data_IF_244874528317
#
_entry.id   IF_244874528317
#
_cell.length_a   1.000
_cell.length_b   1.000
_cell.length_c   1.000
_cell.angle_alpha   90.00
_cell.angle_beta   90.00
_cell.angle_gamma   90.00
#
_symmetry.space_group_name_H-M   'P 1'
#
loop_
_entity.id
_entity.type
_entity.pdbx_description
1 polymer ?
#
# COMPACT_ATOMS: atom_id res chain seq x y z
N UNK A 1 18.59 38.81 50.01
CA UNK A 1 17.74 38.11 49.28
C UNK A 1 18.12 38.23 48.07
N UNK A 2 18.17 36.24 48.06
CA UNK A 2 18.58 35.96 46.64
C UNK A 2 17.03 35.42 46.05
N UNK A 3 17.02 35.58 44.50
CA UNK A 3 15.41 35.36 43.56
C UNK A 3 16.20 33.89 42.77
N UNK A 4 16.42 32.86 43.12
CA UNK A 4 16.68 31.53 42.21
C UNK A 4 15.01 31.54 41.51
N UNK A 5 15.08 31.61 40.37
CA UNK A 5 13.86 30.51 39.88
C UNK A 5 12.73 30.82 38.71
N UNK A 6 13.48 31.34 37.43
CA UNK A 6 12.80 30.96 36.54
C UNK A 6 13.47 30.64 35.12
N UNK A 7 13.99 29.13 35.63
CA UNK A 7 14.79 28.51 34.11
C UNK A 7 14.52 27.21 34.30
N UNK A 8 12.89 26.64 34.23
CA UNK A 8 12.77 25.13 34.34
C UNK A 8 11.40 24.69 33.85
N UNK A 9 11.05 25.36 32.59
CA UNK A 9 9.83 25.25 32.41
C UNK A 9 9.56 24.99 30.07
N UNK A 10 10.84 26.00 29.82
CA UNK A 10 10.65 26.00 28.83
C UNK A 10 11.28 24.76 27.94
N UNK A 11 12.89 24.12 28.27
CA UNK A 11 13.18 23.18 27.62
C UNK A 11 12.85 21.74 27.78
N UNK A 12 11.19 21.33 28.83
CA UNK A 12 10.79 19.98 28.38
C UNK A 12 9.67 19.94 27.68
N UNK A 13 9.15 21.07 26.70
CA UNK A 13 7.97 21.29 25.48
C UNK A 13 8.95 20.97 24.61
N UNK A 14 9.97 21.48 24.59
CA UNK A 14 10.88 21.34 22.84
C UNK A 14 11.36 19.83 23.22
N UNK A 15 12.11 19.23 24.20
CA UNK A 15 12.51 18.06 23.97
C UNK A 15 11.37 16.90 23.35
N UNK A 16 9.91 17.01 24.27
CA UNK A 16 9.16 16.25 23.70
C UNK A 16 8.35 15.92 22.67
N UNK A 17 8.50 17.59 22.08
CA UNK A 17 7.67 17.97 20.37
C UNK A 17 8.88 16.86 19.47
N UNK A 18 10.43 17.28 19.61
CA UNK A 18 11.44 16.35 19.02
C UNK A 18 11.32 15.25 19.18
N UNK A 19 11.28 14.91 20.19
CA UNK A 19 10.71 13.11 20.16
C UNK A 19 9.98 12.56 19.73
N UNK A 20 8.94 13.08 19.50
CA UNK A 20 7.65 12.56 18.63
C UNK A 20 8.14 13.20 17.42
N UNK A 21 8.85 13.93 17.24
CA UNK A 21 9.19 13.96 15.59
C UNK A 21 9.80 13.26 14.67
N UNK A 22 10.97 13.37 15.63
CA UNK A 22 12.08 11.79 15.24
C UNK A 22 11.47 10.63 15.14
N UNK A 23 10.39 10.08 16.19
CA UNK A 23 9.88 8.84 16.20
C UNK A 23 8.56 8.79 15.21
N UNK A 24 8.37 9.55 14.82
CA UNK A 24 7.21 9.61 13.49
C UNK A 24 7.82 9.64 12.24
N UNK A 25 8.98 10.67 12.50
CA UNK A 25 10.15 10.01 11.02
C UNK A 25 10.46 8.70 10.90
N UNK A 26 11.15 8.08 11.67
CA UNK A 26 11.84 7.09 11.74
C UNK A 26 10.47 5.88 11.81
N UNK A 27 9.25 5.93 12.11
CA UNK A 27 8.13 5.05 11.54
C UNK A 27 7.51 5.41 10.23
N UNK A 28 7.77 6.49 9.43
CA UNK A 28 7.54 6.47 8.15
C UNK A 28 8.85 6.28 7.32
N UNK A 29 10.19 5.72 7.76
CA UNK A 29 10.86 5.44 7.20
C UNK A 29 11.10 3.53 6.71
N UNK A 30 10.24 3.09 7.89
CA UNK A 30 10.05 1.43 7.75
C UNK A 30 9.51 1.12 6.53
N UNK A 31 8.11 1.98 6.90
CA UNK A 31 6.91 1.23 6.05
C UNK A 31 7.47 1.84 4.37
N UNK A 32 8.20 3.22 3.96
CA UNK A 32 8.72 3.36 2.78
C UNK A 32 9.23 2.30 2.07
N UNK A 33 10.51 1.69 3.01
CA UNK A 33 11.64 1.01 3.02
C UNK A 33 10.83 -0.53 2.13
N UNK A 34 10.00 -0.84 3.14
CA UNK A 34 9.42 -2.56 2.75
C UNK A 34 8.41 -1.93 1.69
N UNK A 35 7.83 -0.79 0.94
CA UNK A 35 6.92 -0.24 -0.09
C UNK A 35 8.01 -0.23 -1.15
N UNK A 36 8.91 0.42 -0.76
CA UNK A 36 10.51 0.14 -2.20
C UNK A 36 10.49 -0.81 -2.76
N UNK A 37 10.97 -2.16 -1.28
CA UNK A 37 11.31 -3.33 -1.51
C UNK A 37 10.14 -4.29 -2.56
N UNK A 38 9.39 -3.77 -1.65
CA UNK A 38 8.17 -4.48 -2.91
C UNK A 38 7.73 -4.22 -4.35
N UNK A 39 8.24 -2.86 -4.28
CA UNK A 39 8.06 -2.16 -5.44
C UNK A 39 8.88 -2.77 -6.62
N UNK A 40 10.17 -2.94 -6.36
CA UNK A 40 11.32 -3.36 -6.82
C UNK A 40 10.87 -5.43 -7.62
N UNK A 41 10.12 -5.89 -7.49
CA UNK A 41 9.19 -6.72 -7.32
C UNK A 41 7.92 -7.07 -8.24
N UNK A 42 7.21 -5.28 -8.83
CA UNK A 42 6.54 -5.22 -9.42
C UNK A 42 6.77 -5.97 -11.18
N UNK A 43 5.75 -7.00 -11.63
CA UNK A 43 5.88 -7.67 -12.70
C UNK A 43 5.47 -6.17 -13.91
N UNK A 44 5.94 -5.59 -13.85
CA UNK A 44 5.95 -5.00 -15.52
C UNK A 44 5.77 -5.07 -16.72
N UNK A 45 6.92 -6.03 -17.10
CA UNK A 45 6.92 -7.51 -17.82
C UNK A 45 6.85 -8.71 -17.89
N UNK A 46 6.66 -9.07 -18.94
CA UNK A 46 6.31 -10.79 -19.02
C UNK A 46 4.60 -11.07 -19.63
N UNK A 47 3.53 -10.25 -19.65
CA UNK A 47 2.60 -10.34 -19.88
C UNK A 47 1.90 -9.59 -18.77
N UNK A 48 1.53 -9.86 -17.97
CA UNK A 48 1.16 -9.89 -16.42
C UNK A 48 0.77 -8.62 -16.02
N UNK A 49 1.52 -7.43 -16.46
CA UNK A 49 0.88 -5.69 -16.89
C UNK A 49 1.37 -5.27 -15.33
N UNK A 50 2.20 -5.66 -14.12
CA UNK A 50 1.65 -5.60 -12.69
C UNK A 50 1.70 -7.13 -12.10
N UNK A 51 1.78 -5.92 -10.69
CA UNK A 51 1.25 -7.38 -9.83
C UNK A 51 2.64 -7.92 -9.02
N UNK A 52 2.77 -8.16 -7.49
CA UNK A 52 3.75 -8.48 -6.97
C UNK A 52 3.93 -9.95 -6.77
N UNK A 53 4.82 -11.01 -7.75
CA UNK A 53 4.90 -12.53 -7.23
C UNK A 53 4.77 -12.51 -5.31
N UNK A 54 4.80 -13.94 -5.15
CA UNK A 54 5.29 -14.77 -3.96
C UNK A 54 6.72 -14.48 -3.43
N UNK A 55 7.05 -13.58 -2.76
CA UNK A 55 8.41 -13.61 -2.02
C UNK A 55 9.48 -14.96 -2.33
N UNK A 56 9.07 -15.75 -2.24
CA UNK A 56 9.84 -17.09 -2.13
C UNK A 56 10.15 -17.60 -3.65
N UNK A 57 10.53 -16.43 -4.70
CA UNK A 57 10.26 -17.12 -5.91
C UNK A 57 9.83 -17.21 -7.28
N UNK A 58 8.46 -16.85 -7.03
CA UNK A 58 7.25 -16.71 -7.48
C UNK A 58 7.41 -15.77 -9.16
N UNK A 59 6.83 -16.50 -10.23
CA UNK A 59 7.16 -15.61 -11.31
C UNK A 59 5.82 -15.23 -12.19
N UNK A 60 4.94 -15.62 -10.97
CA UNK A 60 3.18 -14.40 -11.62
C UNK A 60 3.00 -14.07 -10.65
N UNK A 61 2.11 -13.08 -10.61
CA UNK A 61 1.69 -12.19 -9.51
C UNK A 61 0.77 -13.13 -7.99
N UNK A 62 0.96 -13.17 -6.74
CA UNK A 62 0.08 -13.58 -6.37
C UNK A 62 -0.61 -12.67 -5.58
N UNK A 63 -1.80 -13.00 -5.19
CA UNK A 63 -2.73 -11.78 -4.75
C UNK A 63 -2.87 -11.18 -3.46
N UNK A 64 -2.12 -12.36 -2.25
CA UNK A 64 -2.08 -11.37 -1.06
C UNK A 64 -0.87 -10.53 -0.86
N UNK A 65 0.11 -11.09 -1.94
CA UNK A 65 1.29 -10.03 -1.83
C UNK A 65 1.14 -8.54 -2.62
N UNK A 66 0.73 -8.77 -3.37
CA UNK A 66 -0.01 -7.50 -4.69
C UNK A 66 -1.11 -6.55 -3.41
N UNK A 67 -2.21 -7.24 -2.95
CA UNK A 67 -3.20 -6.50 -2.13
C UNK A 67 -2.71 -5.97 -0.96
N UNK A 68 -1.34 -6.59 -0.12
CA UNK A 68 -0.60 -5.54 0.87
C UNK A 68 -0.08 -4.81 0.29
N UNK A 69 0.84 -4.99 -0.95
CA UNK A 69 1.54 -3.63 -1.05
C UNK A 69 0.68 -2.87 -1.76
N UNK A 70 -0.25 -2.84 -2.14
CA UNK A 70 -1.53 -1.41 -2.83
C UNK A 70 -2.09 -1.33 -1.25
N UNK A 71 -2.01 -2.03 -0.28
CA UNK A 71 -2.76 -1.18 1.14
C UNK A 71 -1.58 -0.39 1.52
N UNK A 72 -0.56 -0.73 1.54
CA UNK A 72 0.71 0.12 2.08
C UNK A 72 0.91 1.29 1.38
N UNK A 73 1.14 0.89 -0.13
CA UNK A 73 1.62 2.45 -0.31
C UNK A 73 -0.06 3.22 -0.84
N UNK A 74 -0.98 2.92 -0.80
CA UNK A 74 -2.41 4.08 -0.63
C UNK A 74 -2.34 4.42 0.67
N UNK A 75 -2.06 4.14 1.95
CA UNK A 75 -1.65 4.14 2.58
C UNK A 75 -0.83 5.51 2.80
N UNK A 76 0.22 4.78 2.60
CA UNK A 76 1.26 6.18 2.40
C UNK A 76 1.44 7.36 1.83
N UNK A 77 0.60 7.30 0.34
CA UNK A 77 0.03 8.05 -0.50
C UNK A 77 -0.21 9.07 0.28
N UNK A 78 -1.71 8.47 1.18
CA UNK A 78 -2.56 9.31 1.98
C UNK A 78 -1.88 10.35 3.08
N UNK A 79 -0.76 9.65 3.90
CA UNK A 79 -0.13 9.27 4.86
C UNK A 79 0.69 10.62 4.63
N UNK A 80 1.17 10.85 3.22
CA UNK A 80 2.31 11.97 2.65
C UNK A 80 1.99 12.55 1.45
N UNK A 81 0.83 12.68 1.07
CA UNK A 81 0.30 13.46 -0.49
C UNK A 81 1.64 14.20 -1.11
N UNK A 82 2.41 14.75 -0.16
CA UNK A 82 3.34 15.75 -0.92
C UNK A 82 4.57 14.47 -1.81
N UNK A 83 4.39 13.49 -1.38
CA UNK A 83 5.35 12.35 -1.96
C UNK A 83 4.38 11.58 -3.41
N UNK A 84 4.35 12.29 -4.46
CA UNK A 84 3.54 12.50 -5.94
C UNK A 84 4.60 11.25 -6.49
N UNK A 85 5.09 10.74 -6.29
CA UNK A 85 6.08 9.10 -6.97
C UNK A 85 5.24 8.23 -6.22
N UNK A 86 5.00 8.11 -4.74
CA UNK A 86 3.75 7.84 -3.78
C UNK A 86 2.49 7.05 -3.99
N UNK A 87 1.99 8.13 -4.67
CA UNK A 87 0.90 8.78 -5.05
C UNK A 87 0.54 8.44 -6.10
N UNK A 88 1.71 8.49 -7.14
CA UNK A 88 1.02 7.35 -8.69
C UNK A 88 1.59 6.00 -8.34
N UNK A 89 2.61 6.15 -7.85
CA UNK A 89 2.33 4.68 -7.87
C UNK A 89 1.56 3.41 -7.58
N UNK A 90 0.49 4.16 -6.23
CA UNK A 90 -0.78 4.29 -5.86
C UNK A 90 -1.71 3.99 -6.95
N UNK A 91 -1.89 4.84 -7.68
CA UNK A 91 -2.30 5.02 -9.29
C UNK A 91 -2.25 3.74 -10.64
N UNK A 92 -1.31 3.77 -10.25
CA UNK A 92 -0.70 2.49 -11.13
C UNK A 92 -1.17 1.27 -10.84
N UNK A 93 -0.92 0.86 -9.26
CA UNK A 93 -1.73 -0.08 -8.47
C UNK A 93 -3.02 -0.38 -8.85
N UNK A 94 -3.49 0.77 -8.68
CA UNK A 94 -5.12 1.06 -8.99
C UNK A 94 -5.75 0.46 -10.01
N UNK A 95 -4.93 1.06 -11.28
CA UNK A 95 -5.49 1.03 -12.57
C UNK A 95 -5.07 -0.53 -13.13
N UNK A 96 -3.96 -1.24 -12.52
CA UNK A 96 -4.12 -2.64 -12.43
C UNK A 96 -5.07 -3.51 -11.91
N UNK A 97 -5.52 -3.21 -10.90
CA UNK A 97 -7.02 -4.36 -10.12
C UNK A 97 -8.11 -3.93 -11.53
N UNK A 98 -8.19 -2.28 -11.60
CA UNK A 98 -10.01 -1.51 -12.20
C UNK A 98 -10.15 -2.19 -13.78
N UNK A 99 -8.92 -1.99 -14.16
CA UNK A 99 -8.51 -1.77 -15.83
C UNK A 99 -7.66 -3.02 -16.53
N UNK A 100 -6.57 -3.21 -15.51
CA UNK A 100 -5.30 -4.18 -16.01
C UNK A 100 -6.08 -5.48 -15.75
N UNK A 101 -4.64 -6.47 -15.89
CA UNK A 101 -4.52 -7.91 -15.52
C UNK A 101 -4.72 -8.26 -14.41
N UNK A 102 -5.04 -7.64 -13.09
CA UNK A 102 -5.80 -7.39 -11.68
C UNK A 102 -6.72 -8.06 -11.92
N UNK A 103 -7.45 -7.15 -12.84
CA UNK A 103 -8.93 -7.55 -13.04
C UNK A 103 -9.40 -9.16 -13.15
N UNK A 104 -8.15 -9.69 -14.12
CA UNK A 104 -8.32 -11.07 -14.42
C UNK A 104 -8.14 -12.43 -12.37
N UNK A 105 -8.18 -11.96 -11.69
CA UNK A 105 -8.22 -12.30 -10.23
C UNK A 105 -9.35 -12.09 -9.70
N UNK A 106 -10.42 -11.20 -10.16
CA UNK A 106 -11.73 -11.32 -9.37
C UNK A 106 -12.63 -11.94 -10.02
N UNK A 107 -13.27 -13.05 -9.67
CA UNK A 107 -14.48 -13.35 -9.78
C UNK A 107 -15.86 -12.55 -9.91
N UNK A 108 -16.74 -13.25 -10.79
CA UNK A 108 -17.65 -12.09 -11.13
C UNK A 108 -18.66 -12.48 -9.77
N UNK A 109 -18.47 -13.37 -8.53
CA UNK A 109 -19.21 -12.15 -7.18
C UNK A 109 -18.48 -11.60 -6.43
N UNK A 110 -17.12 -10.96 -6.96
CA UNK A 110 -16.51 -10.11 -6.32
C UNK A 110 -15.24 -10.83 -5.38
N UNK A 111 -15.01 -11.37 -5.73
CA UNK A 111 -14.27 -13.00 -4.53
C UNK A 111 -12.61 -12.64 -5.25
N UNK A 112 -12.28 -12.55 -4.71
CA UNK A 112 -9.99 -12.60 -5.44
C UNK A 112 -10.09 -14.19 -5.20
N UNK A 113 -9.34 -14.44 -6.33
CA UNK A 113 -8.58 -15.71 -6.15
C UNK A 113 -7.18 -15.53 -5.72
N UNK A 114 -5.94 -16.59 -5.51
CA UNK A 114 -5.05 -16.38 -4.66
C UNK A 114 -3.32 -15.95 -5.57
N UNK A 115 -4.01 -16.41 -6.54
CA UNK A 115 -2.70 -15.65 -7.73
C UNK A 115 -3.43 -15.67 -9.34
N UNK A 116 -2.35 -15.89 -10.06
CA UNK A 116 -2.35 -16.02 -11.49
C UNK A 116 -1.43 -16.84 -11.60
N UNK A 117 -2.20 -17.54 -12.79
CA UNK A 117 -1.51 -18.96 -13.57
C UNK A 117 0.10 -18.06 -14.23
N UNK A 118 0.63 -18.76 -14.37
CA UNK A 118 2.60 -18.63 -14.58
C UNK A 118 2.14 -17.43 -15.69
N UNK A 119 1.84 -18.07 -16.73
CA UNK A 119 1.36 -17.56 -18.08
C UNK A 119 0.59 -16.21 -17.87
N UNK A 120 -0.31 -15.95 -16.97
CA UNK A 120 -1.15 -14.26 -16.61
C UNK A 120 -2.05 -14.28 -17.48
N UNK A 121 -2.83 -15.51 -17.98
CA UNK A 121 -4.05 -15.25 -18.79
C UNK A 121 -5.46 -15.79 -18.10
N UNK A 122 -5.21 -16.41 -16.54
CA UNK A 122 -6.12 -16.44 -15.66
C UNK A 122 -5.89 -16.90 -14.44
N UNK A 123 -7.00 -16.77 -13.29
CA UNK A 123 -7.01 -17.20 -11.67
C UNK A 123 -6.21 -18.18 -11.46
N UNK A 124 -5.30 -19.34 -10.70
CA UNK A 124 -5.24 -20.25 -10.18
C UNK A 124 -6.49 -20.84 -9.58
N UNK A 125 -7.54 -20.33 -9.75
CA UNK A 125 -8.76 -21.18 -9.50
C UNK A 125 -8.77 -21.55 -7.99
N UNK A 126 -8.08 -20.68 -6.86
CA UNK A 126 -8.24 -21.12 -5.38
C UNK A 126 -8.39 -19.70 -4.70
N UNK A 127 -8.97 -19.69 -3.53
CA UNK A 127 -9.53 -18.52 -2.98
C UNK A 127 -9.34 -18.44 -1.49
N UNK A 128 -9.28 -17.48 -0.93
CA UNK A 128 -8.75 -17.71 0.36
C UNK A 128 -9.68 -16.53 1.32
N UNK A 129 -10.03 -16.63 2.31
CA UNK A 129 -10.74 -15.64 3.31
C UNK A 129 -9.70 -14.26 3.71
N UNK A 130 -8.48 -14.69 3.54
CA UNK A 130 -7.23 -13.56 4.08
C UNK A 130 -6.99 -12.62 2.84
N UNK A 131 -6.97 -13.20 1.37
CA UNK A 131 -7.25 -12.43 0.37
C UNK A 131 -8.34 -11.48 0.09
N UNK A 132 -9.38 -11.52 0.63
CA UNK A 132 -10.71 -10.52 0.37
C UNK A 132 -10.49 -9.33 1.34
N UNK A 133 -9.84 -9.30 2.57
CA UNK A 133 -9.61 -7.79 2.95
C UNK A 133 -8.69 -6.58 2.77
N UNK A 134 -7.42 -6.80 2.53
CA UNK A 134 -6.65 -6.24 1.84
C UNK A 134 -6.62 -5.05 1.03
N UNK A 135 -7.61 -5.52 -0.28
CA UNK A 135 -7.91 -4.62 -1.70
C UNK A 135 -8.74 -4.21 -0.78
N UNK A 136 -9.81 -4.55 -0.03
CA UNK A 136 -10.99 -2.69 0.22
C UNK A 136 -10.25 -2.12 1.37
N UNK A 137 -9.11 -2.50 1.94
CA UNK A 137 -8.56 -1.41 2.54
C UNK A 137 -7.72 -0.47 1.72
N UNK A 138 -6.89 -0.65 0.52
CA UNK A 138 -6.47 -0.16 -0.34
C UNK A 138 -7.26 1.13 -0.83
N UNK A 139 -8.59 -0.09 -1.66
CA UNK A 139 -9.41 1.23 -2.50
C UNK A 139 -10.63 2.05 -1.43
N UNK A 140 -10.35 2.06 -0.18
CA UNK A 140 -11.28 2.90 0.73
C UNK A 140 -10.08 3.97 0.94
N UNK A 141 -8.77 3.46 0.85
CA UNK A 141 -7.44 4.82 0.92
C UNK A 141 -7.60 5.52 -0.13
N UNK A 142 -8.16 4.69 -1.38
CA UNK A 142 -8.03 5.24 -2.45
C UNK A 142 -8.81 6.29 -3.14
N UNK A 143 -10.49 5.73 -2.15
CA UNK A 143 -11.36 6.83 -2.12
C UNK A 143 -11.17 7.98 -1.26
N UNK A 144 -10.42 7.97 -0.10
CA UNK A 144 -10.02 9.21 0.83
C UNK A 144 -9.23 10.26 0.05
N UNK A 145 -8.01 9.28 -0.89
CA UNK A 145 -6.84 10.17 -1.28
C UNK A 145 -7.47 11.11 -2.53
N UNK A 146 -8.31 10.73 -3.03
CA UNK A 146 -8.64 10.69 -4.45
C UNK A 146 -10.10 11.77 -4.08
N UNK A 147 -11.21 11.13 -3.30
CA UNK A 147 -12.31 11.93 -3.42
C UNK A 147 -13.47 10.83 -4.68
N UNK A 148 -12.40 10.20 -5.38
CA UNK A 148 -13.57 9.30 -6.33
C UNK A 148 -14.08 7.95 -5.72
N UNK A 149 -15.51 7.92 -6.10
CA UNK A 149 -16.22 6.62 -5.24
C UNK A 149 -15.83 5.92 -6.29
N UNK A 150 -15.68 5.67 -7.62
CA UNK A 150 -15.39 4.78 -8.33
C UNK A 150 -14.17 3.83 -7.87
N UNK A 151 -13.37 4.00 -6.87
CA UNK A 151 -12.87 2.91 -6.01
C UNK A 151 -13.52 2.06 -4.83
N UNK A 152 -14.93 2.10 -4.48
CA UNK A 152 -15.78 1.82 -3.43
C UNK A 152 -16.86 1.26 -4.23
N UNK A 153 -17.38 2.23 -5.56
CA UNK A 153 -18.19 1.37 -6.30
C UNK A 153 -17.81 0.60 -7.10
N UNK A 154 -16.36 -0.12 -7.05
CA UNK A 154 -16.09 -1.54 -7.82
C UNK A 154 -16.63 -2.99 -7.27
N UNK A 155 -17.75 -2.78 -7.46
CA UNK A 155 -18.32 -4.16 -7.31
C UNK A 155 -18.68 -4.42 -8.36
#
# INVERSE_FOLDING_TARGET
>A
MMRLGLVCSISRFKITTTIMASTLAQRGTIAVEIQQGLQKTWLSSGGCGGGVPQLSGGTAPNTITTHLYFSLTAALALYKPSDTDMVSTAHTIADWYLTGKGLTLRDKDGLWFDGQSADCTGPDGHKWTYNQGPILSALGWMTVLTGDKKYVNFG
#
